data_IF_485968529904
#
_entry.id   IF_485968529904
#
_cell.length_a   1.000
_cell.length_b   1.000
_cell.length_c   1.000
_cell.angle_alpha   90.00
_cell.angle_beta   90.00
_cell.angle_gamma   90.00
#
_symmetry.space_group_name_H-M   'P 1'
#
loop_
_entity.id
_entity.type
_entity.pdbx_description
1 polymer ?
#
# COMPACT_ATOMS: atom_id res chain seq x y z
N UNK A 1 -1.38 -10.70 -6.42
CA UNK A 1 -2.08 -10.10 -8.01
C UNK A 1 -0.89 -9.71 -8.82
N UNK A 2 -1.13 -9.92 -10.38
CA UNK A 2 -0.07 -9.78 -11.02
C UNK A 2 -0.42 -8.53 -11.70
N UNK A 3 0.61 -7.99 -12.14
CA UNK A 3 0.70 -6.86 -12.99
C UNK A 3 1.43 -6.37 -13.76
N UNK A 4 1.62 -5.63 -14.86
CA UNK A 4 2.66 -5.32 -15.66
C UNK A 4 2.74 -3.94 -16.45
N UNK A 5 3.67 -3.06 -16.16
CA UNK A 5 3.66 -1.80 -17.00
C UNK A 5 4.41 -2.08 -17.97
N UNK A 6 3.35 -1.08 -18.67
CA UNK A 6 3.28 -1.26 -20.10
C UNK A 6 4.26 0.17 -20.50
N UNK A 7 5.03 0.76 -21.93
CA UNK A 7 5.78 1.49 -22.14
C UNK A 7 4.54 3.24 -22.38
N UNK A 8 3.36 2.41 -23.20
CA UNK A 8 2.32 3.25 -23.66
C UNK A 8 1.02 3.63 -22.36
N UNK A 9 1.70 3.21 -21.30
CA UNK A 9 0.60 3.64 -19.71
C UNK A 9 0.96 4.80 -19.22
N UNK A 10 -0.03 5.68 -18.91
CA UNK A 10 0.68 7.01 -18.99
C UNK A 10 0.82 7.50 -17.34
N UNK A 11 1.47 6.46 -16.46
CA UNK A 11 2.25 6.94 -15.23
C UNK A 11 1.94 5.68 -14.21
N UNK A 12 1.27 4.20 -14.79
CA UNK A 12 1.21 3.35 -13.94
C UNK A 12 -0.13 2.61 -13.48
N UNK A 13 0.04 1.82 -12.52
CA UNK A 13 -1.15 0.49 -12.45
C UNK A 13 -1.83 1.26 -11.28
N UNK A 14 -3.09 1.94 -11.15
CA UNK A 14 -3.93 2.27 -9.94
C UNK A 14 -4.98 0.89 -9.41
N UNK A 15 -5.00 1.21 -7.94
CA UNK A 15 -5.55 0.47 -7.30
C UNK A 15 -6.30 1.09 -5.93
N UNK A 16 -7.00 0.41 -5.54
CA UNK A 16 -8.38 1.00 -4.67
C UNK A 16 -8.61 -0.34 -3.75
N UNK A 17 -8.30 0.08 -2.04
CA UNK A 17 -8.51 -0.68 -1.30
C UNK A 17 -9.38 -0.16 -0.10
N UNK A 18 -10.15 -1.24 0.24
CA UNK A 18 -11.39 -0.62 0.88
C UNK A 18 -11.45 -1.59 2.12
N UNK A 19 -11.17 -0.24 3.04
CA UNK A 19 -10.75 -0.86 4.99
C UNK A 19 -12.09 0.27 5.65
N UNK A 20 -11.80 -0.12 6.83
CA UNK A 20 -12.59 0.42 8.05
C UNK A 20 -11.56 1.26 8.84
N UNK A 21 -12.09 2.39 9.58
CA UNK A 21 -11.52 2.47 10.58
C UNK A 21 -10.95 1.50 11.63
N UNK A 22 -9.28 1.39 11.95
CA UNK A 22 -8.38 0.83 12.70
C UNK A 22 -7.85 -0.33 11.48
N UNK A 23 -8.10 -0.61 10.79
CA UNK A 23 -7.88 -1.90 9.55
C UNK A 23 -6.53 -1.26 9.50
N UNK A 24 -5.57 -2.28 9.62
CA UNK A 24 -3.84 -2.46 9.38
C UNK A 24 -3.95 -2.66 7.81
N UNK A 25 -3.57 -2.11 7.22
CA UNK A 25 -3.45 -2.11 5.37
C UNK A 25 -1.76 -2.66 5.13
N UNK A 26 -1.15 -3.58 5.06
CA UNK A 26 0.42 -4.12 4.36
C UNK A 26 -0.28 -4.42 2.84
N UNK A 27 0.53 -3.30 1.99
CA UNK A 27 0.96 -3.61 0.47
C UNK A 27 2.72 -4.00 -0.14
N UNK A 28 2.65 -4.85 -0.50
CA UNK A 28 3.86 -5.34 -1.08
C UNK A 28 4.23 -5.81 -2.31
N UNK A 29 4.70 -4.86 -3.06
CA UNK A 29 5.00 -4.99 -4.64
C UNK A 29 6.41 -5.47 -4.48
N UNK A 30 6.49 -6.57 -4.95
CA UNK A 30 8.04 -7.36 -5.66
C UNK A 30 7.44 -6.78 -7.43
N UNK A 31 8.71 -6.12 -8.10
CA UNK A 31 8.70 -5.58 -8.97
C UNK A 31 9.86 -7.14 -9.90
N UNK A 32 9.79 -7.88 -11.28
CA UNK A 32 9.62 -8.25 -11.91
C UNK A 32 11.32 -8.02 -11.93
N UNK A 33 12.18 -8.91 -12.66
CA UNK A 33 14.10 -8.82 -12.70
C UNK A 33 14.24 -7.87 -13.57
N UNK A 34 15.11 -6.68 -12.73
CA UNK A 34 15.47 -5.26 -13.89
C UNK A 34 14.58 -4.17 -13.86
N UNK A 35 13.46 -4.54 -13.43
CA UNK A 35 12.25 -3.17 -12.96
C UNK A 35 12.32 -2.63 -11.37
N UNK A 36 12.19 -1.51 -11.40
CA UNK A 36 12.47 -1.16 -10.39
C UNK A 36 10.92 0.02 -10.39
N UNK A 37 10.58 -0.19 -8.69
CA UNK A 37 9.20 0.36 -8.87
C UNK A 37 8.97 1.54 -7.74
N UNK A 38 7.53 2.21 -7.68
CA UNK A 38 7.41 2.98 -6.87
C UNK A 38 5.94 2.96 -6.08
N UNK A 39 5.50 3.30 -4.90
CA UNK A 39 4.21 3.49 -4.53
C UNK A 39 3.23 4.83 -4.44
N UNK A 40 3.12 5.11 -4.98
CA UNK A 40 2.29 6.58 -4.89
C UNK A 40 1.09 6.79 -4.51
N UNK A 41 0.95 7.87 -3.48
CA UNK A 41 -0.71 8.46 -3.54
C UNK A 41 -1.30 8.28 -4.37
N UNK A 42 -2.77 8.85 -3.97
CA UNK A 42 -3.35 9.50 -5.05
C UNK A 42 -3.10 10.60 -5.61
N UNK A 43 -2.71 11.50 -4.81
CA UNK A 43 -1.84 12.84 -4.83
C UNK A 43 -0.74 12.60 -6.05
N UNK A 44 -0.37 11.53 -6.36
CA UNK A 44 0.50 11.69 -7.05
C UNK A 44 2.17 11.37 -6.19
N UNK A 45 1.81 11.75 -4.80
CA UNK A 45 2.91 11.96 -4.07
C UNK A 45 3.69 10.53 -3.44
N UNK A 46 5.49 10.63 -3.49
CA UNK A 46 5.66 9.13 -3.07
C UNK A 46 4.87 8.81 -1.79
N UNK A 47 4.46 7.70 -1.46
CA UNK A 47 4.30 6.86 -0.26
C UNK A 47 5.38 5.58 0.31
N UNK A 48 6.39 5.14 -0.80
CA UNK A 48 7.38 4.26 -0.79
C UNK A 48 8.09 4.31 -1.78
N UNK A 49 9.39 4.24 -2.18
CA UNK A 49 10.31 4.66 -3.28
C UNK A 49 11.33 3.16 -2.73
N UNK A 50 12.15 2.89 -3.44
CA UNK A 50 13.93 2.43 -3.27
C UNK A 50 14.34 3.49 -4.55
N UNK A 51 15.32 4.23 -4.23
CA UNK A 51 16.16 4.93 -5.28
C UNK A 51 17.17 3.62 -5.41
N UNK A 52 17.77 2.68 -5.76
CA UNK A 52 18.91 2.35 -6.22
C UNK A 52 18.72 1.09 -6.34
N UNK A 53 18.04 -0.49 -6.06
CA UNK A 53 17.81 -1.85 -6.35
C UNK A 53 17.12 -2.09 -6.93
N UNK A 54 17.14 -2.42 -8.11
CA UNK A 54 16.21 -3.31 -9.08
C UNK A 54 15.80 -4.49 -8.99
N UNK A 55 14.94 -4.60 -8.87
CA UNK A 55 14.20 -6.28 -8.25
C UNK A 55 13.75 -6.63 -6.79
N UNK A 56 14.30 -5.47 -5.99
CA UNK A 56 13.77 -5.54 -4.82
C UNK A 56 12.66 -4.97 -4.51
N UNK A 57 11.73 -5.54 -3.11
CA UNK A 57 10.43 -5.79 -3.42
C UNK A 57 9.90 -4.04 -2.37
N UNK A 58 8.97 -3.09 -2.70
CA UNK A 58 8.89 -2.10 -2.01
C UNK A 58 7.25 -2.47 -0.98
N UNK A 59 7.67 -2.04 -0.08
CA UNK A 59 6.43 -2.61 0.85
C UNK A 59 6.28 -1.19 1.99
N UNK A 60 5.47 -1.12 1.97
CA UNK A 60 4.45 -0.30 2.66
C UNK A 60 3.43 -0.65 3.87
N UNK A 61 3.44 -0.19 5.51
CA UNK A 61 2.68 -0.93 6.13
C UNK A 61 1.93 0.83 7.26
N UNK A 62 0.50 0.95 6.48
CA UNK A 62 -0.45 1.74 6.72
C UNK A 62 -1.36 1.39 7.88
N UNK A 63 -1.44 2.41 8.87
CA UNK A 63 -2.94 1.98 9.83
C UNK A 63 -4.01 3.23 8.93
N UNK A 64 -5.32 2.64 8.98
CA UNK A 64 -6.11 3.18 8.26
C UNK A 64 -6.89 4.56 8.95
N UNK A 65 -7.78 5.77 9.01
CA UNK A 65 -7.87 6.54 9.63
C UNK A 65 -9.35 6.32 9.94
N UNK A 66 -10.11 7.45 11.25
CA UNK A 66 -11.15 7.29 11.76
C UNK A 66 -12.52 7.12 10.85
N UNK A 67 -12.50 7.36 9.62
CA UNK A 67 -13.88 7.38 8.99
C UNK A 67 -13.65 6.14 7.78
N UNK A 68 -14.29 5.11 7.37
CA UNK A 68 -14.16 4.12 6.28
C UNK A 68 -14.28 4.55 5.09
N UNK A 69 -13.49 3.79 4.01
CA UNK A 69 -13.37 4.46 3.08
C UNK A 69 -12.40 3.45 1.89
N UNK A 70 -12.02 4.01 0.79
CA UNK A 70 -11.70 3.62 -0.10
C UNK A 70 -10.09 4.14 -0.54
N UNK A 71 -8.58 3.84 0.39
CA UNK A 71 -7.42 4.31 0.19
C UNK A 71 -6.75 3.83 -1.34
N UNK A 72 -6.82 4.99 -2.22
CA UNK A 72 -6.45 4.68 -3.75
C UNK A 72 -5.09 5.07 -3.26
N UNK A 73 -4.13 4.11 -4.22
CA UNK A 73 -2.81 4.04 -4.71
C UNK A 73 -2.19 3.59 -5.97
N UNK A 74 -1.14 4.47 -6.36
CA UNK A 74 -0.31 3.50 -7.67
C UNK A 74 1.12 2.85 -7.72
N UNK A 75 0.65 2.37 -8.00
CA UNK A 75 2.12 1.25 -8.68
C UNK A 75 2.64 2.03 -10.08
N UNK A 76 3.84 2.62 -9.68
CA UNK A 76 4.20 4.05 -10.67
C UNK A 76 5.99 3.39 -11.17
N UNK A 77 6.16 3.64 -12.03
CA UNK A 77 8.27 2.97 -12.37
C UNK A 77 8.34 4.09 -12.15
N UNK A 78 9.73 4.35 -11.58
CA UNK A 78 10.75 4.58 -11.29
C UNK A 78 11.53 5.83 -12.27
N UNK A 79 12.37 6.53 -12.43
CA UNK A 79 12.74 7.56 -13.72
C UNK A 79 14.10 6.36 -14.11
N UNK A 80 14.07 5.71 -13.25
CA UNK A 80 15.61 4.35 -13.64
C UNK A 80 15.41 3.35 -13.77
N UNK A 81 13.86 2.77 -13.72
CA UNK A 81 13.29 1.46 -13.83
C UNK A 81 12.81 1.37 -15.72
N UNK A 82 12.59 0.41 -16.22
CA UNK A 82 12.01 0.42 -17.31
C UNK A 82 10.68 -0.34 -17.56
N UNK A 83 9.86 -1.07 -18.33
CA UNK A 83 8.67 -2.37 -18.00
C UNK A 83 9.13 -3.06 -17.49
N UNK A 84 7.95 -3.65 -17.21
CA UNK A 84 7.85 -5.30 -16.83
C UNK A 84 6.91 -5.90 -15.41
N UNK A 85 6.55 -7.20 -15.70
CA UNK A 85 5.73 -7.42 -14.99
C UNK A 85 5.91 -7.78 -13.26
N UNK A 86 5.03 -7.67 -12.13
CA UNK A 86 5.05 -7.46 -10.68
C UNK A 86 4.12 -8.02 -10.12
N UNK A 87 4.33 -8.34 -8.85
CA UNK A 87 3.21 -9.33 -8.23
C UNK A 87 3.01 -8.03 -6.94
N UNK A 88 1.52 -8.01 -6.68
CA UNK A 88 1.41 -7.35 -5.31
C UNK A 88 0.43 -8.15 -4.83
N UNK A 89 0.71 -7.73 -3.24
CA UNK A 89 -0.05 -9.12 -2.27
C UNK A 89 -0.17 -7.47 -1.76
N UNK A 90 -1.49 -7.45 -1.02
CA UNK A 90 -2.30 -6.85 -0.04
C UNK A 90 -2.77 -7.44 0.65
N UNK A 91 -2.49 -7.30 2.25
CA UNK A 91 -2.56 -8.05 3.52
C UNK A 91 -3.21 -7.06 4.20
N UNK A 92 -4.88 -7.43 4.41
CA UNK A 92 -5.50 -6.38 5.23
C UNK A 92 -5.52 -7.34 6.43
N UNK A 93 -5.38 -6.50 7.99
CA UNK A 93 -5.85 -7.13 9.10
C UNK A 93 -6.77 -6.41 10.13
N UNK A 94 -8.07 -6.50 9.81
CA UNK A 94 -8.74 -5.65 10.85
C UNK A 94 -8.08 -5.69 12.23
N UNK A 95 -8.02 -4.34 12.88
CA UNK A 95 -8.23 -4.34 14.47
C UNK A 95 -9.50 -5.52 14.91
N UNK A 96 -9.29 -6.54 15.84
CA UNK A 96 -10.53 -7.05 16.12
C UNK A 96 -10.28 -6.96 18.05
N UNK A 97 -9.55 -6.26 18.40
CA UNK A 97 -9.15 -5.55 19.95
C UNK A 97 -9.87 -4.42 20.36
N UNK A 98 -11.15 -3.96 20.30
CA UNK A 98 -10.97 -3.08 21.61
C UNK A 98 -11.79 -1.85 21.61
N UNK A 99 -12.65 -1.76 20.15
CA UNK A 99 -13.51 -0.85 20.79
C UNK A 99 -14.53 -1.25 22.41
N UNK A 100 -14.20 -1.50 22.67
CA UNK A 100 -14.92 -2.04 24.02
C UNK A 100 -14.65 -0.63 25.25
N UNK A 101 -16.03 0.10 24.82
CA UNK A 101 -15.92 1.38 25.68
C UNK A 101 -16.66 1.05 26.70
N UNK A 102 -16.00 -0.28 27.89
CA UNK A 102 -15.87 -0.75 28.53
C UNK A 102 -15.11 0.04 29.92
N UNK A 103 -15.18 1.29 30.32
CA UNK A 103 -15.12 1.68 31.54
C UNK A 103 -13.99 0.74 32.14
N UNK A 104 -12.60 1.58 32.45
CA UNK A 104 -12.02 1.24 33.65
C UNK A 104 -13.01 0.93 34.50
N UNK A 105 -13.54 0.72 35.18
CA UNK A 105 -14.58 0.30 36.41
C UNK A 105 -13.51 -0.43 37.65
N UNK A 106 -12.36 0.85 37.57
CA UNK A 106 -11.46 0.13 39.14
C UNK A 106 -11.00 2.06 39.97
N UNK A 107 -11.59 2.33 40.30
CA UNK A 107 -12.54 1.86 41.54
C UNK A 107 -12.63 3.05 42.42
N UNK A 108 -14.08 3.09 42.96
CA UNK A 108 -14.15 4.56 44.34
C UNK A 108 -14.27 3.73 45.34
N UNK A 109 -13.06 3.52 46.07
CA UNK A 109 -13.71 3.22 47.38
C UNK A 109 -12.47 3.59 48.42
#
# INVERSE_FOLDING_TARGET
>A
MKGTLAEDDDGGDAYGVKYNPGDTVEIIVTPGKGLDVALQGADGGFISKNDGLKGESETIKLTTDIISGVKKFHVGILPIGGIGDYTLKITKTSQNDGNSGKDASGGCS
#
